data_IF_764516393187
#
_entry.id   IF_764516393187
#
_cell.length_a   1.000
_cell.length_b   1.000
_cell.length_c   1.000
_cell.angle_alpha   90.00
_cell.angle_beta   90.00
_cell.angle_gamma   90.00
#
_symmetry.space_group_name_H-M   'P 1'
#
loop_
_entity.id
_entity.type
_entity.pdbx_description
1 polymer ?
#
# COMPACT_ATOMS: atom_id res chain seq x y z
N UNK A 1 -30.69 59.29 69.61
CA UNK A 1 -31.24 57.61 69.83
C UNK A 1 -31.17 57.82 67.82
N UNK A 2 -29.52 57.49 67.61
CA UNK A 2 -29.48 57.02 66.21
C UNK A 2 -29.35 55.40 66.44
N UNK A 3 -30.97 54.39 65.28
CA UNK A 3 -30.64 52.58 65.03
C UNK A 3 -29.86 52.87 63.81
N UNK A 4 -28.81 51.96 64.13
CA UNK A 4 -27.96 51.68 62.88
C UNK A 4 -28.61 50.27 62.17
N UNK A 5 -28.94 50.09 61.22
CA UNK A 5 -29.68 48.88 59.83
C UNK A 5 -28.28 48.19 59.62
N UNK A 6 -27.83 47.37 59.93
CA UNK A 6 -27.39 46.74 59.08
C UNK A 6 -27.73 45.75 57.77
N UNK A 7 -27.45 45.87 56.74
CA UNK A 7 -28.14 45.35 55.59
C UNK A 7 -26.51 43.82 55.50
N UNK A 8 -26.91 42.72 55.86
CA UNK A 8 -26.30 41.65 55.53
C UNK A 8 -26.23 40.91 53.89
N UNK A 9 -25.65 41.31 53.03
CA UNK A 9 -25.53 40.80 51.65
C UNK A 9 -25.46 39.50 51.90
N UNK A 10 -26.10 38.40 51.23
CA UNK A 10 -25.87 37.24 50.85
C UNK A 10 -25.42 36.60 49.61
N UNK A 11 -24.11 36.31 49.81
CA UNK A 11 -23.37 35.95 48.38
C UNK A 11 -24.14 34.51 48.18
N UNK A 12 -24.76 34.15 47.47
CA UNK A 12 -25.29 33.04 46.77
C UNK A 12 -23.66 32.44 45.85
N UNK A 13 -23.21 31.76 46.32
CA UNK A 13 -22.03 30.88 45.23
C UNK A 13 -22.82 29.63 44.41
N UNK A 14 -23.26 30.01 42.97
CA UNK A 14 -23.45 29.03 42.62
C UNK A 14 -22.35 27.84 42.54
N UNK A 15 -22.05 26.98 42.12
CA UNK A 15 -21.21 25.51 41.74
C UNK A 15 -21.18 25.90 40.12
N UNK A 16 -20.51 25.89 39.58
CA UNK A 16 -20.25 25.45 37.99
C UNK A 16 -19.73 24.66 38.00
N UNK A 17 -20.81 24.00 37.88
CA UNK A 17 -20.27 22.31 37.04
C UNK A 17 -19.79 21.86 35.92
N UNK A 18 -18.67 22.26 36.02
CA UNK A 18 -17.73 21.88 34.21
C UNK A 18 -18.14 20.22 34.34
N UNK A 19 -18.90 19.68 33.10
CA UNK A 19 -19.42 18.86 32.70
C UNK A 19 -17.66 18.54 32.14
N UNK A 20 -17.05 17.33 32.03
CA UNK A 20 -15.77 17.28 30.70
C UNK A 20 -16.60 16.80 29.80
N UNK A 21 -16.04 17.60 28.99
CA UNK A 21 -16.21 17.63 27.41
C UNK A 21 -15.22 15.95 26.93
N UNK A 22 -15.91 15.31 26.89
CA UNK A 22 -15.50 13.66 26.68
C UNK A 22 -15.37 13.87 25.18
N UNK A 23 -14.43 14.33 24.76
CA UNK A 23 -14.21 14.37 23.10
C UNK A 23 -14.28 12.74 22.81
N UNK A 24 -15.61 12.32 22.62
CA UNK A 24 -15.58 10.98 21.58
C UNK A 24 -14.94 11.12 20.50
N UNK A 25 -13.97 10.18 20.61
CA UNK A 25 -13.75 10.44 19.02
C UNK A 25 -14.52 8.97 18.51
N UNK A 26 -15.38 10.06 17.32
CA UNK A 26 -16.29 9.90 16.42
C UNK A 26 -15.69 8.32 16.11
N UNK A 27 -15.71 7.25 16.66
CA UNK A 27 -15.43 5.68 15.68
C UNK A 27 -16.11 6.09 14.04
N UNK A 28 -15.33 5.87 12.89
CA UNK A 28 -15.63 6.11 12.11
C UNK A 28 -16.47 4.63 11.48
N UNK A 29 -17.50 5.18 10.90
CA UNK A 29 -18.33 3.96 10.51
C UNK A 29 -17.18 3.30 9.41
N UNK A 30 -16.78 3.48 9.30
CA UNK A 30 -15.68 3.30 7.45
C UNK A 30 -14.38 2.91 7.86
N UNK A 31 -13.35 2.01 7.33
CA UNK A 31 -12.37 2.28 7.26
C UNK A 31 -11.94 2.60 5.61
N UNK A 32 -11.57 3.54 5.25
CA UNK A 32 -10.80 3.77 3.72
C UNK A 32 -9.28 3.76 3.45
N UNK A 33 -9.07 2.64 2.43
CA UNK A 33 -7.77 2.44 3.03
C UNK A 33 -7.19 2.91 0.79
N UNK A 34 -6.68 4.15 0.31
CA UNK A 34 -6.55 4.85 -0.37
C UNK A 34 -4.93 3.44 -1.36
N UNK A 35 -4.91 3.89 -2.65
CA UNK A 35 -3.62 2.58 -2.93
C UNK A 35 -3.36 2.98 -4.11
N UNK A 36 -1.41 2.98 -4.34
CA UNK A 36 -1.16 3.29 -5.99
C UNK A 36 0.41 3.25 -5.79
N UNK A 37 0.47 3.07 -6.88
CA UNK A 37 1.90 2.90 -7.36
C UNK A 37 2.49 4.11 -8.46
N UNK A 38 3.97 3.95 -9.00
CA UNK A 38 4.56 4.42 -10.20
C UNK A 38 4.08 6.02 -9.95
N UNK A 39 4.33 6.59 -9.07
CA UNK A 39 4.74 8.38 -8.85
C UNK A 39 5.77 8.70 -9.21
N UNK A 40 5.98 9.24 -10.37
CA UNK A 40 7.25 9.98 -11.09
C UNK A 40 7.54 11.48 -10.44
N UNK A 41 8.38 11.70 -9.82
CA UNK A 41 8.46 12.97 -8.79
C UNK A 41 9.06 14.22 -9.77
N UNK A 42 9.08 13.74 -11.19
CA UNK A 42 9.60 14.88 -12.02
C UNK A 42 8.07 15.47 -13.10
N UNK A 43 7.10 14.29 -12.95
CA UNK A 43 5.66 14.98 -13.63
C UNK A 43 4.64 15.39 -12.31
N UNK A 44 3.99 16.11 -12.85
CA UNK A 44 2.74 16.51 -12.53
C UNK A 44 1.88 15.88 -11.90
N UNK A 45 1.75 15.57 -10.76
CA UNK A 45 0.51 14.97 -9.69
C UNK A 45 -0.64 15.80 -9.33
N UNK A 46 -1.27 15.65 -10.68
CA UNK A 46 -2.90 15.77 -10.44
C UNK A 46 -3.83 15.58 -9.90
N UNK A 47 -3.92 14.04 -9.63
CA UNK A 47 -4.58 12.74 -9.00
C UNK A 47 -4.33 13.11 -7.71
N UNK A 48 -3.72 13.53 -6.83
CA UNK A 48 -3.79 14.30 -5.53
C UNK A 48 -5.42 15.09 -5.32
N UNK A 49 -5.76 16.02 -6.00
CA UNK A 49 -6.55 16.34 -5.40
C UNK A 49 -8.14 15.28 -5.66
N UNK A 50 -8.48 14.22 -6.94
CA UNK A 50 -9.20 13.25 -6.70
C UNK A 50 -9.20 12.57 -5.44
N UNK A 51 -8.03 12.38 -5.11
CA UNK A 51 -7.53 11.20 -3.76
C UNK A 51 -7.95 12.17 -2.48
N UNK A 52 -7.96 13.48 -2.33
CA UNK A 52 -8.05 14.23 -1.49
C UNK A 52 -9.49 14.08 -0.91
N UNK A 53 -10.60 14.11 -1.48
CA UNK A 53 -11.76 13.73 -1.94
C UNK A 53 -12.21 12.48 -1.05
N UNK A 54 -11.43 11.91 -0.93
CA UNK A 54 -12.03 10.34 -0.76
C UNK A 54 -11.97 10.51 0.79
N UNK A 55 -11.36 11.44 1.77
CA UNK A 55 -11.60 11.19 2.79
C UNK A 55 -10.91 10.36 3.13
N UNK A 56 -9.60 9.57 3.59
CA UNK A 56 -9.03 8.16 3.23
C UNK A 56 -9.06 8.46 4.51
N UNK A 57 -8.58 6.82 5.82
CA UNK A 57 -8.09 6.94 6.95
C UNK A 57 -6.44 6.63 6.84
N UNK A 58 -6.22 5.68 5.44
CA UNK A 58 -5.05 5.39 5.19
C UNK A 58 -4.38 5.69 3.63
N UNK A 59 -3.61 5.78 3.75
CA UNK A 59 -3.18 5.41 1.72
C UNK A 59 -1.70 4.68 2.07
N UNK A 60 -1.62 3.62 1.25
CA UNK A 60 -0.38 2.94 1.06
C UNK A 60 0.24 2.85 -0.43
N UNK A 61 1.16 3.41 -0.31
CA UNK A 61 2.38 3.62 -1.03
C UNK A 61 2.72 1.80 -1.50
N UNK A 62 2.67 0.97 -2.87
CA UNK A 62 2.59 -0.22 -3.56
C UNK A 62 4.18 0.38 -4.51
N UNK A 63 5.09 0.94 -3.88
CA UNK A 63 6.30 1.12 -4.85
C UNK A 63 5.90 1.76 -5.92
N UNK A 64 7.38 1.91 -6.70
CA UNK A 64 7.78 3.48 -7.53
C UNK A 64 7.41 4.47 -7.15
N UNK A 65 7.94 4.77 -5.53
CA UNK A 65 7.68 5.95 -5.10
C UNK A 65 8.51 7.16 -5.56
N UNK A 66 9.19 6.69 -6.25
CA UNK A 66 10.24 7.66 -6.86
C UNK A 66 11.24 7.31 -8.04
N UNK A 67 11.96 7.85 -8.63
CA UNK A 67 12.88 7.72 -10.09
C UNK A 67 14.25 8.05 -9.83
N UNK A 68 14.42 7.54 -8.92
CA UNK A 68 15.65 8.00 -8.52
C UNK A 68 16.93 6.85 -9.11
N UNK A 69 16.33 6.05 -9.66
CA UNK A 69 17.63 4.74 -9.58
C UNK A 69 18.14 5.07 -11.46
N UNK A 70 19.85 4.91 -11.22
CA UNK A 70 20.42 4.48 -12.39
C UNK A 70 20.74 3.45 -12.76
N UNK A 71 21.23 3.14 -14.21
CA UNK A 71 21.37 2.01 -14.67
C UNK A 71 22.81 1.23 -13.77
N UNK A 72 23.30 2.17 -13.50
CA UNK A 72 24.97 1.43 -12.79
C UNK A 72 24.20 1.01 -11.25
N UNK A 73 23.34 1.37 -10.80
CA UNK A 73 22.64 1.00 -9.58
C UNK A 73 23.18 1.64 -8.34
N UNK A 74 23.84 3.02 -8.92
CA UNK A 74 24.34 4.12 -7.90
C UNK A 74 23.05 4.47 -7.26
N UNK A 75 23.39 4.96 -5.86
CA UNK A 75 22.11 5.76 -5.32
C UNK A 75 22.38 7.28 -5.13
N UNK A 76 23.26 7.76 -6.29
CA UNK A 76 23.60 9.00 -6.33
C UNK A 76 22.21 10.20 -6.25
N UNK A 77 21.17 9.96 -7.27
CA UNK A 77 20.08 10.26 -7.57
C UNK A 77 18.77 10.29 -6.62
N UNK A 78 18.99 9.27 -5.32
CA UNK A 78 17.81 8.78 -4.95
C UNK A 78 17.57 9.67 -3.75
N UNK A 79 18.35 10.33 -3.04
CA UNK A 79 18.13 11.05 -2.18
C UNK A 79 17.59 12.67 -2.63
N UNK A 80 18.00 12.73 -4.14
CA UNK A 80 17.35 13.97 -4.52
C UNK A 80 15.83 13.55 -4.85
N UNK A 81 15.52 12.95 -5.82
CA UNK A 81 14.43 12.07 -5.93
C UNK A 81 13.11 12.14 -5.39
N UNK A 82 13.72 11.46 -3.99
CA UNK A 82 12.96 11.65 -2.46
C UNK A 82 12.60 12.75 -2.16
N UNK A 83 13.56 14.03 -1.67
CA UNK A 83 13.48 14.87 -1.62
C UNK A 83 12.42 16.37 -2.63
N UNK A 84 12.35 15.87 -3.81
CA UNK A 84 11.50 16.34 -4.66
C UNK A 84 10.21 15.51 -4.59
N UNK A 85 9.83 14.17 -4.57
CA UNK A 85 8.51 13.61 -3.92
C UNK A 85 7.50 14.23 -2.42
N UNK A 86 9.20 14.52 -1.87
CA UNK A 86 8.39 15.11 -0.62
C UNK A 86 7.59 16.67 -0.87
N UNK A 87 8.07 17.40 -1.73
CA UNK A 87 7.64 18.70 -2.10
C UNK A 87 6.39 18.66 -2.96
N UNK A 88 6.19 17.55 -3.77
CA UNK A 88 5.83 17.38 -4.70
C UNK A 88 3.48 16.67 -3.78
N UNK A 89 4.26 16.05 -2.85
CA UNK A 89 3.11 15.77 -1.99
C UNK A 89 2.32 16.31 -1.27
N UNK A 90 1.19 16.87 -1.27
CA UNK A 90 0.12 18.18 -0.82
C UNK A 90 -0.34 17.70 0.97
N UNK A 91 -0.25 18.61 1.60
CA UNK A 91 -0.14 18.78 3.23
C UNK A 91 -0.92 17.51 3.86
N UNK A 92 -2.32 17.48 3.09
CA UNK A 92 -3.18 16.06 3.50
C UNK A 92 -2.84 14.98 3.55
N UNK A 93 -1.98 14.13 2.51
CA UNK A 93 -1.31 13.17 2.88
C UNK A 93 0.32 13.02 3.85
N UNK A 94 0.74 14.21 4.13
CA UNK A 94 1.94 14.58 5.34
C UNK A 94 0.89 14.09 6.13
N UNK A 95 -0.01 14.68 6.47
CA UNK A 95 -0.71 14.57 7.49
C UNK A 95 -0.81 13.07 7.71
N UNK A 96 -1.74 12.18 6.90
CA UNK A 96 -2.16 10.86 6.74
C UNK A 96 -0.89 9.98 7.08
N UNK A 97 0.45 10.31 7.31
CA UNK A 97 1.55 9.03 7.48
C UNK A 97 1.28 8.36 6.98
N UNK A 98 1.13 8.22 5.47
CA UNK A 98 1.50 6.95 4.38
C UNK A 98 2.22 5.85 5.27
N UNK A 99 1.77 4.73 4.45
CA UNK A 99 1.77 3.46 4.69
C UNK A 99 3.01 3.61 3.22
N UNK A 100 3.93 2.51 3.34
CA UNK A 100 4.70 2.33 1.89
C UNK A 100 5.48 1.14 2.16
N UNK A 101 5.17 0.50 0.93
CA UNK A 101 6.12 -0.30 0.62
C UNK A 101 7.35 0.25 -0.79
N UNK A 102 8.21 -0.35 -1.10
CA UNK A 102 9.37 0.22 -2.47
C UNK A 102 8.61 -1.17 -3.36
N UNK A 103 9.26 -0.45 -4.82
CA UNK A 103 9.83 -1.62 -5.87
C UNK A 103 10.86 -1.43 -6.00
N UNK A 104 11.29 -1.36 -7.46
CA UNK A 104 12.74 -1.71 -8.26
C UNK A 104 13.38 -0.07 -8.30
N UNK A 105 12.53 0.35 -8.97
CA UNK A 105 13.34 2.07 -8.76
C UNK A 105 13.31 2.83 -7.40
N UNK A 106 12.79 2.69 -6.17
CA UNK A 106 13.21 3.35 -5.37
C UNK A 106 14.11 2.26 -4.11
N UNK A 107 13.56 0.82 -4.68
CA UNK A 107 14.65 -0.17 -4.07
C UNK A 107 16.41 0.26 -4.78
N UNK A 108 16.55 0.80 -6.36
CA UNK A 108 17.58 1.66 -6.65
C UNK A 108 17.95 0.58 -7.61
N UNK A 109 17.53 -0.38 -8.50
CA UNK A 109 18.10 -0.89 -9.70
C UNK A 109 16.68 -1.58 -9.99
N UNK A 110 16.63 -1.12 -11.75
CA UNK A 110 15.08 -1.63 -12.21
C UNK A 110 15.29 -3.16 -12.35
N UNK A 111 14.36 -3.91 -11.79
CA UNK A 111 14.11 -5.56 -11.90
C UNK A 111 15.07 -6.09 -11.04
N UNK A 112 15.96 -4.89 -10.02
CA UNK A 112 16.81 -5.57 -8.78
C UNK A 112 16.31 -6.64 -7.50
N UNK A 113 16.98 -8.03 -6.94
CA UNK A 113 16.76 -8.06 -6.30
C UNK A 113 17.71 -8.21 -5.12
N UNK A 114 18.26 -9.47 -4.79
CA UNK A 114 18.95 -9.71 -3.83
C UNK A 114 20.48 -9.59 -4.02
N UNK A 115 20.69 -9.81 -5.42
CA UNK A 115 22.03 -9.51 -6.18
C UNK A 115 21.89 -7.73 -5.96
N UNK A 116 21.27 -6.98 -5.70
CA UNK A 116 21.72 -5.52 -5.24
C UNK A 116 22.39 -5.38 -4.06
N UNK A 117 23.93 -4.83 -4.44
CA UNK A 117 24.76 -4.72 -3.96
C UNK A 117 24.57 -3.42 -2.46
N UNK A 118 23.95 -2.41 -2.99
CA UNK A 118 23.55 -1.38 -2.18
C UNK A 118 22.79 -1.35 -1.31
N UNK A 119 21.81 -2.71 -1.52
CA UNK A 119 20.48 -2.84 -0.91
C UNK A 119 20.05 -2.16 0.50
N UNK A 120 21.04 -2.43 1.47
CA UNK A 120 20.92 -1.92 2.51
C UNK A 120 21.00 -0.05 2.86
N UNK A 121 21.98 0.23 2.10
CA UNK A 121 21.73 2.01 1.60
C UNK A 121 20.82 2.29 1.52
N UNK A 122 20.07 1.69 0.07
CA UNK A 122 18.57 1.68 -0.19
C UNK A 122 17.33 1.73 0.93
N UNK A 123 17.33 0.74 1.56
CA UNK A 123 16.63 0.77 3.24
C UNK A 123 16.75 1.49 3.74
N UNK A 124 18.26 1.96 4.21
CA UNK A 124 18.28 3.14 4.93
C UNK A 124 17.66 4.78 4.50
N UNK A 125 17.55 4.77 3.23
CA UNK A 125 16.97 6.14 2.61
C UNK A 125 15.73 6.12 2.56
N UNK A 126 15.00 4.96 1.96
CA UNK A 126 13.65 4.50 2.58
C UNK A 126 13.04 4.86 3.55
N UNK A 127 13.60 4.18 4.92
CA UNK A 127 13.19 4.37 5.88
C UNK A 127 13.18 5.88 6.25
N UNK A 128 14.62 6.82 6.16
CA UNK A 128 14.31 7.90 6.28
C UNK A 128 13.77 8.80 5.89
N UNK A 129 13.24 8.79 4.66
CA UNK A 129 12.36 9.10 3.55
C UNK A 129 10.53 9.44 4.39
N UNK A 130 10.87 8.09 4.46
CA UNK A 130 8.78 7.86 5.12
C UNK A 130 9.16 7.91 6.75
N UNK A 131 10.27 8.27 7.10
CA UNK A 131 10.45 9.10 8.47
C UNK A 131 9.81 7.82 9.31
N UNK A 132 9.87 6.40 9.53
CA UNK A 132 9.87 5.53 10.08
C UNK A 132 10.29 5.61 11.45
N UNK A 133 9.65 5.51 12.76
CA UNK A 133 9.98 5.39 13.80
C UNK A 133 11.39 4.67 13.87
N UNK A 134 12.38 5.34 14.54
CA UNK A 134 13.72 4.23 14.91
C UNK A 134 13.35 2.91 16.05
N UNK A 135 12.09 3.09 16.32
CA UNK A 135 11.93 1.67 17.31
C UNK A 135 11.16 1.10 16.33
N UNK A 136 10.66 1.11 14.80
CA UNK A 136 10.57 0.23 14.29
C UNK A 136 11.12 -0.95 13.64
N UNK A 137 10.78 -2.37 14.00
CA UNK A 137 11.87 -3.41 13.49
C UNK A 137 12.47 -3.09 12.22
N UNK A 138 11.90 -2.84 10.94
CA UNK A 138 12.43 -2.37 9.70
C UNK A 138 13.79 -1.89 9.98
N UNK A 139 13.89 -0.93 11.00
CA UNK A 139 15.88 -0.41 11.44
C UNK A 139 16.49 -1.78 12.23
N UNK A 140 16.01 -2.83 11.92
CA UNK A 140 16.53 -4.03 12.59
C UNK A 140 16.22 -5.08 12.02
N UNK A 141 15.79 -5.31 10.91
CA UNK A 141 15.61 -5.75 9.82
C UNK A 141 16.33 -6.11 8.73
N UNK A 142 16.34 -6.95 8.41
CA UNK A 142 16.35 -7.37 6.30
C UNK A 142 15.09 -6.99 5.80
N UNK A 143 15.44 -5.74 4.82
CA UNK A 143 14.00 -5.68 4.28
C UNK A 143 12.74 -4.95 5.12
N UNK A 144 12.04 -4.35 4.27
CA UNK A 144 10.83 -3.13 4.85
C UNK A 144 9.93 -3.70 4.75
N UNK A 145 9.30 -4.71 4.86
CA UNK A 145 8.11 -5.78 5.58
C UNK A 145 7.55 -5.36 6.54
N UNK A 146 6.25 -5.25 7.02
CA UNK A 146 5.49 -4.75 8.02
C UNK A 146 4.40 -4.93 8.04
N UNK A 147 3.52 -4.62 9.02
CA UNK A 147 2.45 -5.26 9.57
C UNK A 147 1.55 -3.79 10.54
N UNK A 148 0.51 -3.56 10.25
CA UNK A 148 -0.56 -2.96 10.60
C UNK A 148 -1.44 -3.03 11.06
N UNK A 149 -2.18 -3.03 12.38
CA UNK A 149 -3.35 -3.35 12.94
C UNK A 149 -4.38 -1.92 12.41
N UNK A 150 -5.00 -2.34 12.01
CA UNK A 150 -6.61 -1.59 12.22
C UNK A 150 -8.12 -2.05 12.68
N UNK A 151 -8.89 -0.67 13.07
CA UNK A 151 -9.89 -1.92 14.07
C UNK A 151 -11.31 -0.41 13.42
N UNK A 152 -12.54 -1.06 13.24
CA UNK A 152 -13.47 -0.45 12.91
C UNK A 152 -14.67 -1.05 13.92
N UNK A 153 -15.10 -0.72 14.92
CA UNK A 153 -16.20 -1.11 16.26
C UNK A 153 -15.75 -2.60 16.75
N UNK A 154 -16.21 -3.47 15.92
CA UNK A 154 -15.83 -4.96 16.31
C UNK A 154 -14.89 -5.74 15.31
N UNK A 155 -15.01 -5.15 13.82
CA UNK A 155 -13.81 -5.52 12.97
C UNK A 155 -12.39 -5.33 13.28
N UNK A 156 -11.36 -6.69 12.80
CA UNK A 156 -10.44 -6.25 13.04
C UNK A 156 -9.49 -6.42 11.68
N UNK A 157 -9.16 -5.43 11.09
CA UNK A 157 -8.05 -5.29 9.66
C UNK A 157 -6.68 -5.75 10.12
N UNK A 158 -5.90 -6.74 9.26
CA UNK A 158 -4.66 -6.26 8.90
C UNK A 158 -4.20 -5.88 7.89
N UNK A 159 -3.37 -4.27 8.01
CA UNK A 159 -2.26 -4.18 6.29
C UNK A 159 -1.03 -4.96 6.49
N UNK A 160 -0.52 -5.72 5.47
CA UNK A 160 0.37 -6.59 5.70
C UNK A 160 1.11 -5.44 4.34
N UNK A 161 2.60 -4.88 4.19
CA UNK A 161 3.12 -4.78 3.11
C UNK A 161 4.48 -5.42 3.30
N UNK A 162 4.68 -6.35 2.16
CA UNK A 162 6.08 -7.39 1.32
C UNK A 162 6.94 -6.83 1.28
N UNK A 163 7.75 -7.05 1.03
CA UNK A 163 9.35 -6.98 0.35
C UNK A 163 9.30 -7.74 -0.75
N UNK A 164 9.40 -7.54 -1.92
CA UNK A 164 9.35 -8.34 -2.72
C UNK A 164 10.73 -7.93 -3.56
N UNK A 165 11.68 -7.61 -3.26
CA UNK A 165 12.87 -6.93 -3.32
C UNK A 165 14.40 -7.44 -3.02
N UNK A 166 13.69 -7.33 -1.11
CA UNK A 166 15.59 -7.08 -0.50
C UNK A 166 16.13 -8.82 -0.68
N UNK A 167 15.01 -10.08 -0.89
CA UNK A 167 15.33 -11.06 -0.95
C UNK A 167 15.40 -11.54 -2.26
N UNK A 168 14.77 -11.59 -3.14
CA UNK A 168 14.06 -11.94 -4.53
C UNK A 168 15.36 -12.69 -5.30
N UNK A 169 15.27 -13.75 -5.41
CA UNK A 169 16.36 -14.28 -6.10
C UNK A 169 16.60 -13.75 -7.86
N UNK A 170 17.69 -13.58 -8.03
CA UNK A 170 17.18 -13.24 -9.48
C UNK A 170 16.89 -13.91 -10.63
N UNK A 171 16.19 -12.38 -11.42
CA UNK A 171 14.95 -13.48 -12.65
C UNK A 171 15.90 -14.32 -13.53
N UNK A 172 14.89 -15.66 -14.36
CA UNK A 172 15.28 -16.03 -15.07
C UNK A 172 14.71 -15.50 -16.76
N UNK A 173 15.57 -15.94 -17.56
CA UNK A 173 15.11 -15.46 -19.03
C UNK A 173 15.73 -13.96 -19.13
N UNK A 174 15.07 -12.73 -20.07
CA UNK A 174 15.65 -11.75 -20.71
C UNK A 174 14.38 -10.53 -20.39
N UNK A 175 14.88 -9.28 -20.00
CA UNK A 175 14.19 -8.24 -19.62
C UNK A 175 12.67 -8.25 -20.20
N UNK A 176 11.72 -8.17 -20.21
CA UNK A 176 10.34 -8.19 -20.86
C UNK A 176 9.95 -9.82 -21.54
N UNK A 177 10.80 -10.19 -20.89
CA UNK A 177 10.18 -11.81 -21.42
C UNK A 177 11.12 -12.86 -20.50
N UNK A 178 10.48 -12.26 -18.85
CA UNK A 178 11.36 -13.57 -17.72
C UNK A 178 9.95 -14.67 -17.79
N UNK A 179 10.91 -15.88 -17.58
CA UNK A 179 10.50 -17.16 -17.56
C UNK A 179 10.20 -17.11 -15.93
N UNK A 180 9.26 -18.41 -15.85
CA UNK A 180 9.30 -19.15 -14.39
C UNK A 180 10.58 -19.84 -14.46
N UNK A 181 10.90 -19.75 -13.08
CA UNK A 181 12.18 -20.82 -12.30
C UNK A 181 11.85 -22.17 -12.37
N UNK A 182 12.40 -23.29 -12.30
CA UNK A 182 11.81 -24.70 -11.89
C UNK A 182 13.07 -24.99 -10.95
N UNK A 183 13.75 -24.06 -10.26
CA UNK A 183 14.28 -24.04 -8.88
C UNK A 183 13.61 -23.70 -7.76
N UNK A 184 13.66 -24.67 -7.01
CA UNK A 184 12.97 -24.73 -5.53
C UNK A 184 13.79 -23.66 -4.77
N UNK A 185 14.87 -23.10 -4.89
CA UNK A 185 16.02 -23.01 -3.89
C UNK A 185 15.85 -21.52 -4.09
N UNK A 186 15.22 -21.01 -5.40
CA UNK A 186 14.80 -19.18 -5.21
C UNK A 186 13.73 -19.13 -4.86
N UNK A 187 13.76 -17.94 -4.10
CA UNK A 187 12.80 -17.46 -3.59
C UNK A 187 12.04 -15.76 -3.84
N UNK A 188 10.85 -15.52 -3.06
CA UNK A 188 10.93 -14.16 -3.34
C UNK A 188 11.11 -13.22 -2.46
N UNK A 189 10.45 -13.88 -1.35
CA UNK A 189 10.54 -13.64 -0.11
C UNK A 189 11.31 -13.38 1.18
N UNK A 190 12.28 -14.82 0.68
CA UNK A 190 13.05 -15.15 1.53
C UNK A 190 12.80 -15.64 2.90
N UNK A 191 13.71 -16.09 3.92
CA UNK A 191 13.42 -17.66 4.66
C UNK A 191 12.25 -16.51 6.26
N UNK A 192 13.34 -15.66 6.12
CA UNK A 192 12.83 -14.66 7.40
C UNK A 192 11.77 -14.00 7.26
N UNK A 193 10.93 -13.29 6.41
CA UNK A 193 9.89 -12.91 5.68
C UNK A 193 8.33 -13.37 5.44
N UNK A 194 9.30 -15.02 5.19
CA UNK A 194 8.40 -16.39 4.82
C UNK A 194 7.89 -16.51 6.47
N UNK A 195 8.85 -16.47 7.48
CA UNK A 195 8.22 -17.04 9.03
C UNK A 195 7.40 -16.20 9.66
N UNK A 196 7.87 -14.94 9.36
CA UNK A 196 7.36 -13.60 9.87
C UNK A 196 5.68 -13.17 9.11
N UNK A 197 5.84 -13.51 8.01
CA UNK A 197 4.21 -13.50 7.37
C UNK A 197 3.47 -14.92 7.72
N UNK A 198 4.17 -15.95 8.04
CA UNK A 198 3.56 -17.11 8.38
C UNK A 198 2.57 -17.10 9.84
N UNK A 199 2.82 -16.24 10.56
CA UNK A 199 3.25 -15.50 11.83
C UNK A 199 1.80 -14.77 11.83
N UNK A 200 2.12 -13.71 11.18
CA UNK A 200 1.29 -12.34 10.54
C UNK A 200 -0.56 -13.06 10.33
N UNK A 201 -0.25 -14.67 10.06
CA UNK A 201 -1.73 -14.97 9.52
C UNK A 201 -2.06 -15.77 10.26
N UNK A 202 -1.69 -16.15 11.26
CA UNK A 202 -2.06 -16.71 13.14
C UNK A 202 -2.80 -15.16 13.37
N UNK A 203 -2.77 -13.99 12.99
CA UNK A 203 -3.31 -13.30 14.45
C UNK A 203 -5.01 -13.11 14.41
N UNK A 204 -5.42 -12.58 15.33
CA UNK A 204 -7.26 -13.04 14.80
C UNK A 204 -8.07 -11.59 14.52
N UNK A 205 -7.61 -11.71 13.13
CA UNK A 205 -8.40 -10.10 12.34
C UNK A 205 -9.50 -10.79 11.79
N UNK A 206 -10.21 -10.32 10.99
CA UNK A 206 -11.83 -10.61 10.09
C UNK A 206 -11.47 -10.24 8.88
N UNK A 207 -10.03 -9.77 8.27
CA UNK A 207 -9.61 -9.51 7.01
C UNK A 207 -8.35 -9.41 7.18
N UNK A 208 -7.25 -9.54 5.64
CA UNK A 208 -6.04 -9.34 5.64
C UNK A 208 -6.11 -8.18 4.23
N UNK A 209 -5.78 -6.93 4.00
CA UNK A 209 -4.81 -6.51 2.61
C UNK A 209 -3.81 -6.67 2.61
N UNK A 210 -2.95 -7.14 1.50
CA UNK A 210 -1.96 -7.77 1.70
C UNK A 210 -1.38 -7.21 0.47
N UNK A 211 -0.28 -6.19 0.27
CA UNK A 211 0.07 -5.13 -0.44
C UNK A 211 1.46 -6.26 -0.78
N UNK A 212 1.80 -6.17 -2.54
CA UNK A 212 2.81 -6.76 -3.27
C UNK A 212 3.09 -5.54 -3.97
N UNK A 213 4.65 -5.37 -4.48
CA UNK A 213 4.62 -4.54 -5.15
C UNK A 213 4.77 -4.82 -6.36
N UNK A 214 4.88 -6.39 -6.95
CA UNK A 214 4.42 -6.66 -8.38
C UNK A 214 3.45 -8.18 -8.10
N UNK A 215 2.92 -7.95 -9.18
CA UNK A 215 1.39 -9.31 -9.43
C UNK A 215 1.70 -10.42 -8.91
N UNK A 216 0.36 -10.81 -7.87
CA UNK A 216 0.27 -12.31 -7.49
C UNK A 216 -0.50 -13.18 -8.25
N UNK A 217 -1.55 -12.76 -8.59
CA UNK A 217 -2.60 -13.51 -9.92
C UNK A 217 -1.94 -13.22 -11.23
N UNK A 218 -1.55 -12.75 -11.35
CA UNK A 218 -1.45 -12.32 -13.55
C UNK A 218 -0.32 -13.46 -13.45
N UNK A 219 -1.06 -13.72 -14.90
CA UNK A 219 -0.01 -14.57 -15.31
C UNK A 219 0.59 -14.38 -16.68
N UNK A 220 -0.46 -13.58 -17.47
CA UNK A 220 0.14 -13.97 -19.23
C UNK A 220 1.31 -12.58 -19.39
N UNK A 221 1.92 -12.07 -18.86
CA UNK A 221 2.99 -11.46 -19.23
C UNK A 221 4.51 -11.50 -18.94
N UNK A 222 5.28 -10.82 -19.79
CA UNK A 222 6.77 -11.15 -19.57
C UNK A 222 7.35 -10.52 -18.72
N UNK A 223 6.77 -9.27 -18.01
CA UNK A 223 7.16 -8.46 -16.91
C UNK A 223 7.53 -9.27 -15.42
N UNK A 224 8.24 -8.83 -14.84
CA UNK A 224 7.92 -9.56 -13.33
C UNK A 224 6.60 -9.58 -12.94
N UNK A 225 6.95 -11.21 -11.89
CA UNK A 225 5.57 -11.30 -11.03
C UNK A 225 6.02 -12.31 -10.34
N UNK A 226 5.08 -12.88 -9.32
CA UNK A 226 5.05 -14.23 -8.87
C UNK A 226 4.85 -15.39 -9.40
N UNK A 227 4.16 -15.20 -10.71
CA UNK A 227 4.49 -16.35 -11.86
C UNK A 227 5.68 -16.63 -12.07
N UNK A 228 7.16 -15.77 -11.75
CA UNK A 228 8.03 -15.88 -11.89
C UNK A 228 8.82 -17.08 -11.20
N UNK A 229 7.94 -17.13 -10.02
CA UNK A 229 8.44 -17.84 -8.90
C UNK A 229 7.59 -18.53 -8.32
N UNK A 230 7.11 -20.29 -9.43
CA UNK A 230 5.64 -20.78 -9.07
C UNK A 230 5.29 -21.19 -7.75
N UNK A 231 6.21 -21.66 -7.22
CA UNK A 231 6.37 -22.33 -5.78
C UNK A 231 5.84 -21.61 -4.42
N UNK A 232 6.55 -20.47 -4.85
CA UNK A 232 6.48 -19.35 -3.44
C UNK A 232 4.76 -18.78 -4.05
N UNK A 233 4.69 -18.46 -4.82
CA UNK A 233 2.80 -18.48 -5.74
C UNK A 233 2.31 -19.73 -4.73
N UNK A 234 2.42 -20.44 -5.21
CA UNK A 234 1.82 -21.41 -4.66
C UNK A 234 1.72 -21.48 -2.90
N UNK A 235 2.58 -21.50 -2.40
CA UNK A 235 2.93 -21.38 -0.91
C UNK A 235 2.15 -20.39 -0.27
N UNK A 236 2.16 -18.91 -0.82
CA UNK A 236 1.18 -17.52 -0.82
C UNK A 236 -0.13 -18.08 -0.92
N UNK A 237 -0.71 -18.66 -1.35
CA UNK A 237 -1.97 -18.94 -2.47
C UNK A 237 -2.60 -20.06 -1.05
N UNK A 238 -1.69 -20.68 -0.95
CA UNK A 238 -1.72 -22.04 0.09
C UNK A 238 -2.08 -21.33 1.85
N UNK A 239 -1.62 -20.25 1.77
CA UNK A 239 -0.70 -20.06 3.00
C UNK A 239 -2.45 -18.80 3.63
N UNK A 240 -2.54 -18.06 2.14
CA UNK A 240 -4.24 -17.46 1.44
C UNK A 240 -5.49 -17.89 2.22
N UNK A 241 -5.33 -19.32 1.39
CA UNK A 241 -6.35 -20.27 1.94
C UNK A 241 -6.82 -21.25 2.93
N UNK A 242 -5.54 -21.10 3.99
CA UNK A 242 -5.39 -21.92 5.11
C UNK A 242 -5.88 -21.01 6.48
N UNK A 243 -5.53 -19.75 5.87
CA UNK A 243 -6.63 -18.34 6.83
C UNK A 243 -7.71 -18.84 6.81
N UNK A 244 -8.55 -18.76 5.54
CA UNK A 244 -9.71 -19.53 5.64
C UNK A 244 -10.63 -17.60 5.87
N UNK A 245 -10.32 -17.03 6.06
CA UNK A 245 -11.15 -15.50 5.66
C UNK A 245 -10.82 -14.69 4.83
N UNK A 246 -11.22 -13.84 4.60
CA UNK A 246 -11.17 -12.87 3.37
C UNK A 246 -9.50 -11.88 3.54
N UNK A 247 -9.00 -12.14 2.05
CA UNK A 247 -7.40 -11.73 1.39
C UNK A 247 -7.80 -10.79 0.57
N UNK A 248 -7.40 -9.31 0.68
CA UNK A 248 -7.55 -8.88 -0.87
C UNK A 248 -5.83 -8.41 -1.09
N UNK A 249 -5.92 -8.43 -1.85
CA UNK A 249 -4.11 -8.40 -2.47
C UNK A 249 -4.11 -7.04 -3.10
N UNK A 250 -3.08 -6.41 -3.09
CA UNK A 250 -2.91 -5.18 -3.45
C UNK A 250 -2.05 -4.99 -4.28
N UNK A 251 -1.48 -4.56 -5.59
CA UNK A 251 -0.10 -4.71 -6.09
C UNK A 251 0.20 -3.05 -7.41
N UNK A 252 1.66 -3.42 -7.86
CA UNK A 252 1.85 -1.92 -8.38
C UNK A 252 2.44 -2.40 -9.48
N UNK A 253 4.05 -1.44 -9.75
CA UNK A 253 4.78 -1.93 -10.99
C UNK A 253 4.20 -2.11 -12.90
N UNK A 254 3.01 -1.79 -12.72
CA UNK A 254 2.56 -2.59 -14.35
C UNK A 254 2.52 -0.71 -14.83
N UNK A 255 2.28 0.15 -14.48
CA UNK A 255 2.43 1.67 -15.31
C UNK A 255 0.42 1.37 -15.88
N UNK A 256 -0.22 0.09 -15.77
CA UNK A 256 -1.37 0.32 -15.81
C UNK A 256 -2.30 -0.27 -14.60
N UNK A 257 -3.44 -0.75 -14.35
CA UNK A 257 -4.72 -1.29 -13.31
C UNK A 257 -5.59 -2.14 -13.87
N UNK A 258 -5.98 -2.81 -13.04
CA UNK A 258 -7.30 -3.87 -13.06
C UNK A 258 -7.60 -4.83 -11.83
N UNK A 259 -8.81 -5.14 -12.27
CA UNK A 259 -9.13 -5.85 -10.79
C UNK A 259 -8.98 -7.57 -11.79
N UNK A 260 -8.03 -8.24 -10.83
CA UNK A 260 -7.83 -9.61 -11.26
C UNK A 260 -8.64 -10.59 -9.63
N UNK A 261 -9.38 -11.87 -10.57
CA UNK A 261 -10.08 -12.43 -9.63
C UNK A 261 -9.97 -14.18 -9.51
N UNK A 262 -9.11 -15.02 -8.46
CA UNK A 262 -9.15 -16.40 -8.54
C UNK A 262 -10.13 -16.90 -7.55
N UNK A 263 -11.31 -17.29 -7.90
CA UNK A 263 -12.47 -17.96 -6.39
C UNK A 263 -12.64 -16.73 -5.75
N UNK A 264 -12.42 -16.89 -4.64
CA UNK A 264 -12.80 -15.32 -3.66
C UNK A 264 -11.90 -14.58 -3.30
N UNK A 265 -10.67 -14.98 -4.32
CA UNK A 265 -9.55 -13.67 -4.10
C UNK A 265 -9.53 -13.20 -4.71
N UNK A 266 -9.81 -11.66 -4.66
CA UNK A 266 -9.51 -10.47 -5.23
C UNK A 266 -7.88 -9.89 -5.29
N UNK A 267 -7.36 -9.29 -6.31
CA UNK A 267 -6.26 -8.43 -6.29
C UNK A 267 -6.36 -7.42 -7.11
N UNK A 268 -6.16 -5.90 -6.49
CA UNK A 268 -6.58 -5.12 -7.16
C UNK A 268 -5.16 -4.24 -7.56
N UNK A 269 -4.40 -4.90 -9.07
CA UNK A 269 -3.48 -3.49 -9.66
C UNK A 269 -3.65 -2.16 -9.93
N UNK A 270 -3.03 -1.01 -9.25
CA UNK A 270 -3.13 0.45 -9.34
C UNK A 270 -1.88 0.67 -9.46
N UNK A 271 -1.27 1.38 -10.81
CA UNK A 271 0.25 1.13 -10.51
C UNK A 271 0.38 2.32 -11.74
N UNK A 272 -0.22 3.62 -11.67
CA UNK A 272 0.09 4.61 -12.34
C UNK A 272 -0.79 6.22 -11.33
N UNK A 273 -0.30 6.23 -10.54
CA UNK A 273 -0.67 7.75 -9.41
C UNK A 273 -0.28 8.89 -10.91
N UNK A 274 0.48 8.80 -11.63
CA UNK A 274 0.84 9.44 -12.66
C UNK A 274 1.78 9.35 -13.80
N UNK A 275 2.15 7.94 -14.15
CA UNK A 275 3.25 7.23 -14.75
C UNK A 275 2.77 6.29 -15.91
N UNK A 276 1.33 7.09 -16.89
CA UNK A 276 0.97 5.75 -17.23
C UNK A 276 1.48 5.39 -18.49
N UNK A 277 1.01 4.24 -19.03
CA UNK A 277 2.08 3.78 -19.96
C UNK A 277 1.77 4.95 -21.01
N UNK A 278 2.72 5.12 -22.02
CA UNK A 278 2.53 5.88 -23.34
C UNK A 278 1.24 5.39 -24.32
N UNK A 279 0.68 6.11 -24.77
CA UNK A 279 -0.67 5.52 -26.03
C UNK A 279 -0.07 4.79 -26.39
N UNK A 280 0.96 4.78 -27.24
CA UNK A 280 1.49 3.78 -28.21
C UNK A 280 2.20 2.83 -28.00
N UNK A 281 2.52 2.72 -26.96
CA UNK A 281 2.54 1.42 -26.20
C UNK A 281 1.61 0.25 -25.99
N UNK A 282 0.41 0.97 -25.73
CA UNK A 282 -0.67 0.15 -25.44
C UNK A 282 -1.15 -1.16 -26.10
N UNK A 283 -1.48 -0.51 -27.62
CA UNK A 283 -1.39 -1.68 -28.82
C UNK A 283 -0.18 -2.65 -28.73
N UNK A 284 0.37 -2.51 -28.47
CA UNK A 284 1.53 -3.31 -28.40
C UNK A 284 1.71 -4.38 -26.90
N UNK A 285 1.65 -3.45 -26.11
CA UNK A 285 1.47 -4.58 -24.74
C UNK A 285 0.21 -4.84 -24.07
N UNK A 286 -1.23 -4.43 -24.75
CA UNK A 286 -2.04 -4.91 -24.41
C UNK A 286 -1.96 -6.14 -24.04
N UNK A 287 -2.73 -7.06 -22.95
CA UNK A 287 -2.70 -7.99 -22.33
C UNK A 287 -4.29 -8.55 -21.93
N UNK A 288 -4.34 -9.74 -22.51
CA UNK A 288 -5.17 -10.64 -21.80
C UNK A 288 -4.79 -11.62 -20.71
N UNK A 289 -5.35 -11.74 -19.25
CA UNK A 289 -5.01 -12.15 -18.59
C UNK A 289 -6.54 -13.21 -18.34
N UNK A 290 -6.33 -14.64 -18.02
CA UNK A 290 -7.86 -15.58 -17.45
C UNK A 290 -8.66 -14.82 -16.78
N UNK A 291 -7.74 -13.93 -15.61
CA UNK A 291 -8.49 -13.95 -14.40
C UNK A 291 -8.12 -12.46 -14.14
N UNK A 292 -8.25 -11.79 -15.20
CA UNK A 292 -8.83 -10.52 -15.05
C UNK A 292 -10.46 -10.00 -15.11
N UNK A 293 -11.02 -9.15 -14.20
CA UNK A 293 -12.63 -8.98 -14.26
C UNK A 293 -12.40 -7.83 -15.16
N UNK A 294 -13.55 -8.04 -15.84
CA UNK A 294 -13.38 -6.22 -16.89
C UNK A 294 -12.72 -6.02 -17.87
N UNK A 295 -11.72 -4.64 -18.20
CA UNK A 295 -11.04 -4.44 -19.02
C UNK A 295 -9.44 -3.64 -17.71
N UNK A 296 -8.77 -3.84 -18.88
CA UNK A 296 -7.57 -2.78 -18.38
C UNK A 296 -7.82 -1.46 -18.83
N UNK A 297 -6.87 -0.90 -17.70
CA UNK A 297 -7.08 0.36 -17.35
C UNK A 297 -5.65 1.12 -17.76
N UNK A 298 -5.20 1.98 -18.43
CA UNK A 298 -3.81 2.72 -19.09
C UNK A 298 -3.54 3.89 -18.65
N UNK A 299 -4.62 4.64 -18.32
CA UNK A 299 -4.52 6.13 -17.85
C UNK A 299 -4.27 6.51 -16.12
N UNK A 300 -3.75 7.47 -15.67
CA UNK A 300 -3.84 7.27 -14.16
C UNK A 300 -4.71 6.73 -13.42
N UNK A 301 -4.49 6.18 -12.02
CA UNK A 301 -5.32 5.58 -11.57
C UNK A 301 -5.04 5.40 -10.15
N UNK A 302 -6.27 5.39 -9.33
CA UNK A 302 -5.78 4.84 -8.26
C UNK A 302 -6.82 3.76 -7.51
N UNK A 303 -6.38 3.53 -6.58
CA UNK A 303 -7.62 2.10 -5.84
C UNK A 303 -8.16 2.77 -4.43
N UNK A 304 -9.34 2.24 -3.88
CA UNK A 304 -9.41 2.58 -2.68
C UNK A 304 -10.51 1.68 -2.07
N UNK A 305 -10.19 0.69 -1.11
CA UNK A 305 -10.99 -0.28 -0.35
C UNK A 305 -11.64 0.33 0.70
N UNK A 306 -12.68 0.33 0.95
CA UNK A 306 -13.94 0.56 1.79
C UNK A 306 -14.56 -0.42 2.95
N UNK A 307 -13.68 -0.47 4.00
CA UNK A 307 -14.42 -1.80 4.61
C UNK A 307 -15.57 -0.88 5.40
N UNK A 308 -16.95 -1.10 5.83
CA UNK A 308 -17.98 -0.97 6.52
C UNK A 308 -18.06 -1.57 8.05
N UNK A 309 -18.60 -0.86 8.58
CA UNK A 309 -18.93 -1.26 10.13
C UNK A 309 -19.59 -2.68 10.49
N UNK A 310 -20.71 -3.26 8.99
CA UNK A 310 -21.40 -4.03 8.75
C UNK A 310 -20.77 -5.43 8.18
N UNK A 311 -19.89 -4.86 8.43
CA UNK A 311 -18.75 -5.90 7.31
C UNK A 311 -19.00 -5.73 5.71
N UNK A 312 -19.55 -5.31 5.01
CA UNK A 312 -19.22 -4.85 3.85
C UNK A 312 -18.04 -4.56 3.12
N UNK A 313 -17.18 -4.89 2.38
CA UNK A 313 -15.93 -4.33 1.80
C UNK A 313 -16.03 -4.34 0.02
N UNK A 314 -15.97 -2.55 -0.38
CA UNK A 314 -16.03 -2.53 -1.73
C UNK A 314 -14.89 -2.07 -1.84
N UNK A 315 -14.17 -3.02 -2.95
CA UNK A 315 -13.14 -2.24 -4.05
C UNK A 315 -13.30 -1.51 -5.13
N UNK A 316 -12.65 -0.20 -5.14
CA UNK A 316 -12.82 0.57 -6.29
C UNK A 316 -11.38 0.72 -6.75
N UNK A 317 -11.68 0.62 -8.60
CA UNK A 317 -10.55 1.16 -9.36
C UNK A 317 -11.12 2.61 -9.80
N UNK A 318 -10.01 3.49 -9.93
CA UNK A 318 -10.66 4.97 -9.90
C UNK A 318 -9.73 5.47 -11.16
N UNK A 319 -9.97 6.49 -12.13
CA UNK A 319 -9.12 7.17 -12.85
C UNK A 319 -8.47 8.59 -11.78
N UNK A 320 -8.05 9.11 -12.65
CA UNK A 320 -7.36 10.89 -12.49
C UNK A 320 -8.50 11.93 -11.55
N UNK A 321 -9.66 11.83 -12.10
CA UNK A 321 -11.01 12.57 -12.08
C UNK A 321 -11.88 12.16 -10.33
N UNK A 322 -11.76 11.11 -10.38
CA UNK A 322 -12.61 9.89 -8.78
C UNK A 322 -13.84 9.54 -9.82
N UNK A 323 -13.63 9.02 -11.08
CA UNK A 323 -15.16 8.20 -11.35
C UNK A 323 -14.60 6.80 -11.49
N UNK A 324 -15.88 6.27 -11.49
CA UNK A 324 -14.75 4.55 -10.99
C UNK A 324 -14.59 4.26 -12.45
N UNK A 325 -13.61 3.10 -12.48
CA UNK A 325 -13.99 2.70 -13.57
C UNK A 325 -13.70 1.11 -13.32
N UNK A 326 -13.55 0.21 -12.25
CA UNK A 326 -14.37 -1.18 -11.49
C UNK A 326 -14.49 -1.13 -10.27
N UNK A 327 -15.46 -1.91 -10.09
CA UNK A 327 -15.66 -2.24 -8.82
C UNK A 327 -15.81 -3.60 -7.96
N UNK A 328 -15.79 -4.11 -7.01
CA UNK A 328 -16.18 -5.02 -6.53
C UNK A 328 -16.42 -4.96 -5.13
N UNK A 329 -17.91 -6.05 -4.64
CA UNK A 329 -18.18 -5.54 -3.40
C UNK A 329 -18.25 -7.01 -2.95
N UNK A 330 -18.12 -7.19 -2.02
CA UNK A 330 -18.38 -8.14 -1.17
C UNK A 330 -18.64 -8.77 0.48
N UNK A 331 -18.94 -9.57 1.57
CA UNK A 331 -19.30 -9.22 2.63
C UNK A 331 -17.84 -9.96 3.17
N UNK A 332 -17.38 -9.70 4.47
CA UNK A 332 -16.72 -10.64 5.64
C UNK A 332 -17.27 -11.10 6.97
#
# INVERSE_FOLDING_TARGET
MKRNTSFKILYLTLPLILSPLTSGEESSNSLKVGFGSCVDEDKPQVIWKALEKENLNDFFFMGDNVYGDLDSGELTNMWPAYAKQEENFPAWLKNLKPLAIWDDHDYGLNDGGSEYTLKKEAQKLFLDFWKIDKKDDRHNQEGIYFSENRKIKDKKILLIGLDTRYFRSPLEGEKRNYQSTTDVSKTILGMEQWEWLENEFQEEVDIIILASSIQVLATNHGFEKWSNFPHEKEKLLSLIKEFGKPVVLVSGDRHKAGIYKKENLYELTSSSLNKPLPKWLVAVWDETDPLLLGTMHYDMNYGVINIDSSGTVNIDLKDEKGNILEAVEFDI
#
